data_IF_037931498462
#
_entry.id   IF_037931498462
#
_cell.length_a   1.000
_cell.length_b   1.000
_cell.length_c   1.000
_cell.angle_alpha   90.00
_cell.angle_beta   90.00
_cell.angle_gamma   90.00
#
_symmetry.space_group_name_H-M   'P 1'
#
loop_
_entity.id
_entity.type
_entity.pdbx_description
1 polymer ?
#
# COMPACT_ATOMS: atom_id res chain seq x y z
N UNK A 1 -18.73 -13.93 17.76
CA UNK A 1 -17.36 -12.60 16.74
C UNK A 1 -17.29 -13.01 14.83
N UNK A 2 -18.43 -12.39 14.68
CA UNK A 2 -18.25 -12.41 13.35
C UNK A 2 -16.98 -11.94 12.83
N UNK A 3 -16.01 -12.95 12.45
CA UNK A 3 -14.86 -12.42 11.77
C UNK A 3 -15.14 -12.50 9.88
N UNK A 4 -15.62 -11.11 9.41
CA UNK A 4 -15.60 -10.42 8.64
C UNK A 4 -14.31 -11.01 7.78
N UNK A 5 -14.10 -12.06 6.75
CA UNK A 5 -13.78 -12.26 5.90
C UNK A 5 -13.16 -11.40 4.55
N UNK A 6 -12.60 -10.80 4.82
CA UNK A 6 -12.16 -9.38 3.76
C UNK A 6 -11.09 -9.28 3.13
N UNK A 7 -11.87 -10.03 1.65
CA UNK A 7 -10.94 -10.00 0.22
C UNK A 7 -11.09 -9.08 -0.51
N UNK A 8 -10.22 -8.46 -0.68
CA UNK A 8 -9.93 -7.09 -2.01
C UNK A 8 -8.72 -7.00 -2.68
N UNK A 9 -9.49 -6.99 -3.76
CA UNK A 9 -8.81 -6.94 -5.03
C UNK A 9 -7.77 -5.34 -4.99
N UNK A 10 -6.80 -5.49 -5.52
CA UNK A 10 -6.46 -3.22 -5.74
C UNK A 10 -6.16 -3.48 -7.16
N UNK A 11 -7.10 -3.18 -7.77
CA UNK A 11 -6.76 -2.89 -9.44
C UNK A 11 -5.95 -2.31 -9.75
N UNK A 12 -5.10 -1.02 -8.81
CA UNK A 12 -3.91 -0.15 -10.03
C UNK A 12 -2.73 -1.21 -9.81
N UNK A 13 -2.30 -1.76 -8.25
CA UNK A 13 -1.09 -2.39 -8.59
C UNK A 13 -1.23 -4.23 -8.56
N UNK A 14 -2.20 -4.75 -9.30
CA UNK A 14 -2.37 -5.85 -9.30
C UNK A 14 -2.18 -6.86 -8.58
N UNK A 15 -2.23 -6.02 -6.97
CA UNK A 15 -1.90 -6.67 -5.52
C UNK A 15 -3.23 -7.66 -4.68
N UNK A 16 -3.79 -8.60 -4.22
CA UNK A 16 -4.89 -9.03 -3.72
C UNK A 16 -4.03 -8.97 -2.14
N UNK A 17 -5.08 -8.29 -1.55
CA UNK A 17 -4.51 -8.28 -0.06
C UNK A 17 -5.46 -8.59 1.01
N UNK A 18 -5.38 -10.30 1.52
CA UNK A 18 -6.57 -10.93 2.24
C UNK A 18 -6.03 -10.80 3.72
N UNK A 19 -7.03 -11.10 4.49
CA UNK A 19 -6.99 -11.31 5.67
C UNK A 19 -7.04 -12.76 6.10
N UNK A 20 -6.38 -13.54 5.87
CA UNK A 20 -6.53 -15.04 5.97
C UNK A 20 -5.42 -15.77 7.27
N UNK A 21 -6.47 -17.10 7.47
CA UNK A 21 -5.48 -18.06 7.98
C UNK A 21 -4.37 -18.87 7.30
N UNK A 22 -3.26 -19.52 7.62
CA UNK A 22 -2.47 -20.22 6.39
C UNK A 22 -3.15 -21.03 5.75
N UNK A 23 -4.25 -21.81 6.05
CA UNK A 23 -5.06 -22.81 5.20
C UNK A 23 -5.48 -22.19 3.81
N UNK A 24 -6.37 -20.93 4.37
CA UNK A 24 -7.09 -19.82 3.91
C UNK A 24 -6.04 -19.55 2.64
N UNK A 25 -4.85 -19.32 3.39
CA UNK A 25 -3.54 -18.45 1.90
C UNK A 25 -3.57 -19.41 1.12
N UNK A 26 -2.83 -20.83 1.66
CA UNK A 26 -3.08 -21.83 0.69
C UNK A 26 -3.84 -21.95 -0.38
N UNK A 27 -5.24 -21.86 -0.03
CA UNK A 27 -6.41 -21.82 -1.28
C UNK A 27 -6.15 -21.21 -1.83
N UNK A 28 -5.86 -19.60 -1.52
CA UNK A 28 -6.22 -18.39 -2.46
C UNK A 28 -4.87 -18.48 -3.60
N UNK A 29 -3.59 -19.25 -2.46
CA UNK A 29 -2.76 -19.51 -3.99
C UNK A 29 -3.22 -20.18 -4.84
N UNK A 30 -3.33 -21.52 -4.29
CA UNK A 30 -3.62 -22.38 -5.52
C UNK A 30 -4.61 -22.19 -6.83
N UNK A 31 -5.62 -21.37 -5.89
CA UNK A 31 -6.85 -20.45 -7.35
C UNK A 31 -6.08 -19.65 -8.09
N UNK A 32 -5.49 -18.67 -7.38
CA UNK A 32 -4.66 -17.52 -8.11
C UNK A 32 -3.30 -18.30 -9.47
N UNK A 33 -2.50 -19.54 -9.06
CA UNK A 33 -2.19 -20.18 -9.83
C UNK A 33 -2.83 -20.87 -11.07
N UNK A 34 -3.99 -21.48 -10.81
CA UNK A 34 -4.90 -22.01 -11.65
C UNK A 34 -5.52 -20.94 -12.75
N UNK A 35 -5.82 -19.40 -11.85
CA UNK A 35 -6.39 -18.58 -12.71
C UNK A 35 -5.29 -18.22 -13.68
N UNK A 36 -3.75 -17.77 -13.31
CA UNK A 36 -2.75 -17.89 -14.26
C UNK A 36 -2.77 -18.95 -15.53
N UNK A 37 -2.35 -19.92 -15.19
CA UNK A 37 -2.64 -21.26 -16.11
C UNK A 37 -3.78 -21.19 -17.32
N UNK A 38 -4.91 -20.30 -17.14
CA UNK A 38 -5.88 -20.36 -17.91
C UNK A 38 -6.53 -19.04 -17.94
N UNK A 39 -5.37 -17.88 -18.37
CA UNK A 39 -5.90 -16.85 -18.61
C UNK A 39 -4.84 -16.51 -20.20
N UNK A 40 -5.80 -16.07 -20.81
CA UNK A 40 -5.18 -15.41 -22.09
C UNK A 40 -4.03 -14.51 -21.55
N UNK A 41 -2.85 -14.28 -21.93
CA UNK A 41 -2.19 -13.36 -22.09
C UNK A 41 -2.25 -12.29 -22.15
N UNK A 42 -2.66 -10.99 -21.09
CA UNK A 42 -3.15 -9.65 -21.92
C UNK A 42 -1.89 -8.99 -21.72
N UNK A 43 -1.71 -9.05 -23.39
CA UNK A 43 -0.19 -8.20 -23.55
C UNK A 43 -1.34 -7.01 -23.73
N UNK A 44 -0.27 -5.78 -22.69
CA UNK A 44 -0.91 -4.42 -22.17
C UNK A 44 -0.41 -3.78 -20.88
N UNK A 45 0.07 -4.75 -20.09
CA UNK A 45 0.23 -4.51 -18.57
C UNK A 45 2.27 -4.41 -18.55
N UNK A 46 2.27 -3.03 -18.74
CA UNK A 46 4.12 -2.95 -18.67
C UNK A 46 4.74 -3.74 -17.60
N UNK A 47 5.46 -5.15 -18.28
CA UNK A 47 6.15 -6.39 -17.04
C UNK A 47 7.01 -5.65 -16.05
N UNK A 48 6.17 -5.84 -14.93
CA UNK A 48 7.24 -5.53 -13.68
C UNK A 48 8.74 -6.04 -13.72
N UNK A 49 9.64 -5.19 -13.74
CA UNK A 49 10.92 -5.52 -13.26
C UNK A 49 10.69 -6.72 -12.91
N UNK A 50 11.97 -7.92 -13.26
CA UNK A 50 12.43 -8.95 -13.03
C UNK A 50 12.10 -9.36 -11.36
N UNK A 51 12.78 -8.29 -11.01
CA UNK A 51 13.24 -8.17 -8.97
C UNK A 51 12.24 -7.58 -8.67
N UNK A 52 10.96 -7.19 -9.09
CA UNK A 52 9.82 -6.14 -8.45
C UNK A 52 9.68 -6.93 -6.89
N UNK A 53 9.25 -6.60 -5.88
CA UNK A 53 9.06 -6.72 -4.45
C UNK A 53 7.80 -5.92 -4.05
N UNK A 54 7.09 -6.68 -3.73
CA UNK A 54 5.70 -6.04 -3.14
C UNK A 54 5.94 -5.69 -1.54
N UNK A 55 5.92 -4.33 -0.75
CA UNK A 55 5.98 -3.95 0.71
C UNK A 55 4.76 -3.32 1.05
N UNK A 56 4.30 -3.36 2.47
CA UNK A 56 3.22 -2.93 2.98
C UNK A 56 3.35 -2.03 3.83
N UNK A 57 2.85 -0.81 3.91
CA UNK A 57 3.64 -0.33 4.95
C UNK A 57 2.28 0.63 6.20
N UNK A 58 2.70 -0.03 6.91
CA UNK A 58 0.80 1.01 7.96
C UNK A 58 1.75 2.50 8.16
N UNK A 59 0.90 2.98 7.50
CA UNK A 59 0.90 4.94 7.72
C UNK A 59 -0.75 5.36 8.07
N UNK A 60 -0.52 4.60 9.56
CA UNK A 60 -2.47 4.88 9.92
C UNK A 60 -1.29 6.11 11.12
N UNK A 61 0.01 5.97 11.05
CA UNK A 61 0.32 7.26 12.43
C UNK A 61 0.19 8.29 11.38
N UNK A 62 0.50 8.48 10.33
CA UNK A 62 0.43 9.64 9.25
C UNK A 62 -0.32 10.49 9.00
N UNK A 63 -2.02 9.30 8.76
CA UNK A 63 -3.40 9.93 8.01
C UNK A 63 -3.76 9.95 9.05
N UNK A 64 -4.15 9.60 10.40
CA UNK A 64 -5.35 9.42 12.04
C UNK A 64 -5.56 8.23 11.53
N UNK A 65 -7.18 9.16 11.98
CA UNK A 65 -8.26 7.87 12.41
C UNK A 65 -8.93 7.58 11.21
N UNK A 66 -9.04 6.47 10.89
CA UNK A 66 -9.61 5.76 9.02
C UNK A 66 -11.37 6.00 9.20
N UNK A 67 -11.69 6.68 10.41
CA UNK A 67 -13.03 6.19 10.33
C UNK A 67 -14.09 7.14 11.24
N UNK A 68 -13.33 8.84 11.58
CA UNK A 68 -14.02 9.92 12.19
C UNK A 68 -15.11 10.47 11.62
N UNK A 69 -15.60 10.01 10.12
CA UNK A 69 -16.71 10.32 9.64
C UNK A 69 -16.58 11.84 9.28
N UNK A 70 -16.14 13.29 9.45
CA UNK A 70 -15.70 13.75 9.07
C UNK A 70 -15.42 14.37 7.93
N UNK A 71 -15.76 15.44 6.91
CA UNK A 71 -15.27 15.45 5.43
C UNK A 71 -13.94 16.14 5.86
N UNK A 72 -13.84 17.10 6.86
CA UNK A 72 -12.38 17.97 7.11
C UNK A 72 -11.57 16.77 7.38
N UNK A 73 -11.60 15.31 7.81
CA UNK A 73 -10.78 14.46 8.30
C UNK A 73 -10.68 14.05 6.89
N UNK A 74 -11.51 13.53 5.59
CA UNK A 74 -11.00 13.03 4.71
C UNK A 74 -10.27 13.58 3.97
N UNK A 75 -10.62 15.06 3.80
CA UNK A 75 -9.85 16.12 3.11
C UNK A 75 -8.45 16.21 3.18
N UNK A 76 -8.14 16.16 5.17
CA UNK A 76 -6.45 16.09 5.46
C UNK A 76 -6.47 14.64 5.12
N UNK A 77 -7.09 13.73 5.08
CA UNK A 77 -6.33 12.24 4.75
C UNK A 77 -5.64 12.47 3.53
N UNK A 78 -6.95 12.77 2.55
CA UNK A 78 -6.34 12.99 0.91
C UNK A 78 -5.09 13.68 0.66
N UNK A 79 -4.66 14.76 1.18
CA UNK A 79 -4.21 16.17 1.33
C UNK A 79 -2.92 15.42 2.10
N UNK A 80 -2.62 14.48 2.83
CA UNK A 80 -0.91 13.94 3.39
C UNK A 80 -0.91 12.89 2.21
N UNK A 81 -1.77 11.91 2.05
CA UNK A 81 -1.62 10.98 0.99
C UNK A 81 -0.98 11.45 -0.05
N UNK A 82 -1.70 12.65 -0.37
CA UNK A 82 -1.03 13.12 -1.62
C UNK A 82 0.39 13.58 -1.93
N UNK A 83 0.53 14.39 -0.84
CA UNK A 83 2.10 15.06 -0.16
C UNK A 83 2.92 14.05 0.32
N UNK A 84 2.46 12.60 0.83
CA UNK A 84 3.10 11.60 0.50
C UNK A 84 3.70 11.05 -0.66
N UNK A 85 2.81 10.38 -1.38
CA UNK A 85 3.20 10.33 -2.93
C UNK A 85 4.00 11.62 -3.65
N UNK A 86 3.73 12.50 -3.35
CA UNK A 86 4.19 13.48 -4.31
C UNK A 86 5.55 13.74 -3.67
N UNK A 87 6.28 13.77 -2.48
CA UNK A 87 7.33 13.44 -1.70
C UNK A 87 8.12 12.36 -2.18
N UNK A 88 7.53 11.12 -2.02
CA UNK A 88 7.70 9.69 -3.04
C UNK A 88 8.45 9.88 -4.35
N UNK A 89 7.46 10.42 -4.90
CA UNK A 89 8.21 10.63 -5.93
C UNK A 89 9.36 11.86 -6.43
N UNK A 90 8.98 12.87 -5.70
CA UNK A 90 10.69 13.70 -5.79
C UNK A 90 11.88 12.98 -5.58
N UNK A 91 11.50 12.47 -3.99
CA UNK A 91 12.83 11.46 -4.21
C UNK A 91 13.56 10.55 -4.82
N UNK A 92 12.33 9.92 -5.68
CA UNK A 92 12.81 8.81 -6.86
C UNK A 92 13.44 9.33 -8.09
N UNK A 93 12.47 10.96 -8.37
CA UNK A 93 13.77 11.54 -9.41
C UNK A 93 14.87 12.14 -9.23
N UNK A 94 15.22 12.80 -7.74
CA UNK A 94 16.24 12.75 -7.17
C UNK A 94 17.42 11.72 -7.44
N UNK A 95 17.10 10.58 -6.74
CA UNK A 95 17.80 9.53 -7.00
C UNK A 95 17.68 8.76 -8.25
N UNK A 96 17.60 9.52 -9.43
CA UNK A 96 17.35 8.65 -10.90
C UNK A 96 16.65 7.55 -11.00
N UNK A 97 15.85 7.23 -9.92
CA UNK A 97 14.82 5.73 -9.73
C UNK A 97 13.57 6.16 -10.93
N UNK A 98 13.28 7.15 -11.70
CA UNK A 98 12.26 7.49 -12.01
C UNK A 98 12.13 6.74 -13.50
N UNK A 99 13.08 6.07 -13.77
CA UNK A 99 12.78 5.47 -15.32
C UNK A 99 11.41 4.29 -15.22
N UNK A 100 11.63 3.74 -14.10
CA UNK A 100 10.35 2.69 -13.51
C UNK A 100 9.84 3.10 -12.46
N UNK A 101 8.95 3.90 -12.06
CA UNK A 101 8.48 4.27 -11.14
C UNK A 101 7.91 3.21 -10.31
N UNK A 102 7.40 2.87 -9.06
CA UNK A 102 7.03 2.18 -7.91
C UNK A 102 5.61 2.31 -8.57
N UNK A 103 4.79 1.27 -8.34
CA UNK A 103 3.45 1.24 -8.78
C UNK A 103 3.07 1.42 -6.44
N UNK A 104 2.17 2.53 -6.39
CA UNK A 104 1.76 2.82 -5.40
C UNK A 104 0.16 2.86 -5.10
N UNK A 105 -0.43 2.13 -4.30
CA UNK A 105 -1.68 1.81 -3.71
C UNK A 105 -1.89 2.17 -2.35
N UNK A 106 -3.50 3.37 -2.46
CA UNK A 106 -3.75 3.39 -0.44
C UNK A 106 -4.91 2.09 -0.23
N UNK A 107 -4.68 1.83 0.57
CA UNK A 107 -5.68 0.76 1.26
C UNK A 107 -6.13 1.61 2.55
N UNK A 108 -7.41 2.14 2.54
CA UNK A 108 -8.19 3.21 3.79
C UNK A 108 -8.46 2.71 4.45
N UNK A 109 -9.19 1.49 4.46
CA UNK A 109 -9.51 0.66 5.63
C UNK A 109 -8.29 0.02 6.59
N UNK A 110 -7.43 0.34 6.42
CA UNK A 110 -6.10 -0.34 7.14
C UNK A 110 -4.92 0.55 7.05
N UNK A 111 -5.13 1.18 6.15
CA UNK A 111 -4.34 2.81 6.32
C UNK A 111 -3.31 2.03 5.91
N UNK A 112 -3.04 1.69 5.27
CA UNK A 112 -1.35 0.82 4.55
C UNK A 112 -1.44 1.88 3.22
N UNK A 113 0.11 1.91 2.99
CA UNK A 113 0.51 1.80 1.78
C UNK A 113 0.92 0.76 0.69
N UNK A 114 0.42 0.17 0.01
CA UNK A 114 1.14 -0.98 -0.99
C UNK A 114 2.22 -0.50 -1.65
N UNK A 115 3.41 -0.72 -1.88
CA UNK A 115 4.60 -0.38 -3.12
C UNK A 115 4.59 -1.55 -3.89
N UNK A 116 5.11 -1.43 -5.05
CA UNK A 116 5.70 -2.69 -5.68
C UNK A 116 6.38 -1.72 -6.73
N UNK A 117 8.06 -2.84 -6.71
CA UNK A 117 9.08 -2.03 -6.96
C UNK A 117 10.10 -2.36 -6.72
N UNK A 118 11.22 -1.98 -7.22
CA UNK A 118 12.68 -2.48 -6.84
C UNK A 118 12.96 -2.25 -5.60
N UNK A 119 14.37 -3.04 -4.82
CA UNK A 119 15.06 -3.03 -3.59
C UNK A 119 15.21 -1.42 -3.22
N UNK A 120 15.90 -0.79 -4.05
CA UNK A 120 16.31 0.42 -4.11
C UNK A 120 14.99 1.39 -3.83
N UNK A 121 13.92 1.31 -5.04
CA UNK A 121 13.12 2.23 -4.48
C UNK A 121 12.13 2.09 -3.11
N UNK A 122 12.25 0.70 -2.69
CA UNK A 122 11.72 0.40 -1.48
C UNK A 122 12.34 1.01 -0.02
N UNK A 123 14.02 1.53 -0.57
CA UNK A 123 14.46 1.72 0.27
C UNK A 123 14.06 3.56 1.05
N UNK A 124 13.81 3.91 -0.45
CA UNK A 124 13.67 5.15 -0.55
C UNK A 124 12.28 5.45 0.26
N UNK A 125 11.04 4.55 -0.07
CA UNK A 125 9.73 4.42 0.00
C UNK A 125 9.73 4.92 2.06
N UNK A 126 10.80 3.27 2.39
CA UNK A 126 10.87 3.57 3.65
C UNK A 126 11.56 4.57 4.21
N UNK A 127 12.28 5.27 3.77
CA UNK A 127 12.76 6.53 4.33
C UNK A 127 12.14 7.73 4.70
N UNK A 128 11.05 8.22 3.47
CA UNK A 128 9.78 9.06 3.32
C UNK A 128 9.36 8.87 4.10
N UNK A 129 8.61 7.32 4.50
CA UNK A 129 7.60 7.16 5.47
C UNK A 129 7.58 7.00 6.74
N UNK A 130 9.03 6.73 7.12
CA UNK A 130 9.93 6.80 8.12
C UNK A 130 9.71 8.72 9.01
N UNK A 131 11.00 9.39 7.88
CA UNK A 131 10.32 10.69 7.93
C UNK A 131 9.10 11.75 8.58
N UNK A 132 8.14 10.99 7.84
CA UNK A 132 6.75 11.27 8.24
C UNK A 132 6.24 11.14 9.55
N UNK A 133 6.64 10.07 9.81
CA UNK A 133 6.46 9.32 10.79
C UNK A 133 7.11 10.05 12.46
N UNK A 134 8.14 9.97 12.07
CA UNK A 134 9.16 11.11 13.11
C UNK A 134 8.52 12.16 13.15
N UNK A 135 8.39 13.07 11.93
CA UNK A 135 7.36 14.74 12.27
C UNK A 135 6.32 14.37 12.53
N UNK A 136 5.27 13.00 12.26
CA UNK A 136 3.95 13.46 13.09
C UNK A 136 3.99 12.73 14.44
N UNK A 137 3.01 14.05 15.24
CA UNK A 137 2.79 14.23 16.65
C UNK A 137 2.09 12.57 16.54
N UNK A 138 2.92 12.28 18.00
CA UNK A 138 2.00 10.83 18.48
C UNK A 138 0.62 10.73 18.85
N UNK A 139 -0.04 10.27 17.95
CA UNK A 139 -1.63 10.60 18.48
C UNK A 139 -1.93 9.23 18.61
N UNK A 140 -1.25 8.70 20.31
CA UNK A 140 -1.71 8.00 21.05
C UNK A 140 -3.09 8.23 21.59
N UNK A 141 -4.13 7.69 21.43
CA UNK A 141 -4.91 7.64 21.96
C UNK A 141 -5.21 7.99 23.23
N UNK A 142 -5.28 8.94 24.40
CA UNK A 142 -5.69 8.87 25.74
C UNK A 142 -6.38 7.89 25.99
N UNK A 143 -5.55 6.17 26.54
CA UNK A 143 -6.51 5.52 27.07
C UNK A 143 -6.96 6.17 28.19
N UNK A 144 -8.66 6.65 29.02
CA UNK A 144 -8.82 7.06 29.63
C UNK A 144 -9.67 8.58 29.93
N UNK A 145 -10.64 8.09 29.52
CA UNK A 145 -12.11 8.79 30.21
C UNK A 145 -12.43 7.53 31.05
#
# INVERSE_FOLDING_TARGET
MAHENSLLMHGDTSVLVARATEAQHAIIADVIRVLRENMPVQDGAARPPANSIVRIYAIGRILGISNSGSEQHKEERAAKTDALISQIHTSMAMARLDKTMPELSFHGSSNSLIAKGTAAQMELITQAITSWQENTPDFRPVRGQ
#
